data_IF_383734890772
#
_entry.id   IF_383734890772
#
_cell.length_a   1.000
_cell.length_b   1.000
_cell.length_c   1.000
_cell.angle_alpha   90.00
_cell.angle_beta   90.00
_cell.angle_gamma   90.00
#
_symmetry.space_group_name_H-M   'P 1'
#
loop_
_entity.id
_entity.type
_entity.pdbx_description
1 polymer ?
#
# COMPACT_ATOMS: atom_id res chain seq x y z
N UNK A 1 0.63 -42.92 -14.42
CA UNK A 1 0.68 -42.10 -15.01
C UNK A 1 1.40 -40.81 -15.66
N UNK A 2 1.70 -41.15 -17.34
CA UNK A 2 3.03 -39.78 -17.19
C UNK A 2 1.74 -39.15 -18.04
N UNK A 3 2.23 -37.52 -17.09
CA UNK A 3 1.82 -36.48 -17.32
C UNK A 3 2.58 -35.69 -18.28
N UNK A 4 3.66 -36.18 -18.92
CA UNK A 4 4.44 -35.18 -20.08
C UNK A 4 3.60 -35.41 -21.01
N UNK A 5 4.27 -34.84 -22.35
CA UNK A 5 4.05 -34.91 -23.76
C UNK A 5 3.49 -35.72 -24.23
N UNK A 6 3.94 -37.06 -24.05
CA UNK A 6 3.45 -38.38 -24.49
C UNK A 6 2.21 -38.95 -23.58
N UNK A 7 2.09 -38.20 -22.60
CA UNK A 7 0.42 -39.03 -22.05
C UNK A 7 -0.53 -37.72 -22.88
N UNK A 8 -0.13 -36.07 -23.06
CA UNK A 8 -0.86 -35.84 -23.79
C UNK A 8 -1.65 -36.13 -24.78
N UNK A 9 -0.77 -36.08 -25.79
CA UNK A 9 -0.78 -37.11 -27.01
C UNK A 9 -1.46 -38.22 -26.79
N UNK A 10 -1.47 -39.19 -25.49
CA UNK A 10 -2.50 -39.99 -25.63
C UNK A 10 -3.99 -39.49 -25.90
N UNK A 11 -3.76 -38.88 -24.74
CA UNK A 11 -5.18 -38.27 -24.12
C UNK A 11 -5.58 -37.57 -25.83
N UNK A 12 -5.19 -36.89 -26.69
CA UNK A 12 -5.65 -36.54 -27.58
C UNK A 12 -6.01 -37.35 -29.00
N UNK A 13 -5.57 -38.50 -28.89
CA UNK A 13 -5.58 -39.92 -29.64
C UNK A 13 -6.42 -40.65 -29.15
N UNK A 14 -7.16 -40.86 -28.28
CA UNK A 14 -8.17 -41.22 -27.05
C UNK A 14 -9.44 -40.41 -27.54
N UNK A 15 -9.16 -38.88 -27.71
CA UNK A 15 -10.64 -37.97 -27.87
C UNK A 15 -11.03 -37.17 -26.45
N UNK A 16 -10.02 -37.75 -25.24
CA UNK A 16 -10.48 -37.41 -23.92
C UNK A 16 -9.66 -36.19 -24.11
N UNK A 17 -8.82 -35.12 -24.45
CA UNK A 17 -8.27 -34.23 -24.47
C UNK A 17 -8.95 -32.90 -23.90
N UNK A 18 -10.61 -32.98 -24.42
CA UNK A 18 -10.75 -31.96 -24.24
C UNK A 18 -11.71 -31.79 -22.75
N UNK A 19 -11.96 -33.25 -22.28
CA UNK A 19 -12.20 -33.42 -20.56
C UNK A 19 -10.93 -32.95 -19.89
N UNK A 20 -9.30 -32.90 -20.11
CA UNK A 20 -8.37 -33.08 -19.44
C UNK A 20 -8.01 -31.77 -19.38
N UNK A 21 -8.46 -30.58 -20.77
CA UNK A 21 -8.23 -29.20 -20.89
C UNK A 21 -9.18 -29.39 -20.01
N UNK A 22 -10.48 -28.80 -19.34
CA UNK A 22 -11.52 -28.30 -18.52
C UNK A 22 -11.47 -28.56 -17.56
N UNK A 23 -10.58 -30.02 -17.08
CA UNK A 23 -10.09 -29.89 -15.44
C UNK A 23 -8.95 -29.27 -15.20
N UNK A 24 -7.48 -29.10 -16.32
CA UNK A 24 -6.62 -28.15 -15.95
C UNK A 24 -7.12 -26.85 -15.97
N UNK A 25 -8.09 -26.16 -16.23
CA UNK A 25 -8.83 -25.31 -16.53
C UNK A 25 -9.53 -24.76 -15.19
N UNK A 26 -10.32 -25.77 -14.62
CA UNK A 26 -10.96 -25.37 -13.48
C UNK A 26 -10.15 -25.20 -12.42
N UNK A 27 -9.11 -25.67 -12.65
CA UNK A 27 -8.32 -25.74 -11.06
C UNK A 27 -7.32 -24.60 -11.41
N UNK A 28 -6.62 -24.41 -12.58
CA UNK A 28 -5.94 -23.24 -13.03
C UNK A 28 -6.68 -22.08 -12.26
N UNK A 29 -7.66 -21.49 -13.12
CA UNK A 29 -8.10 -20.16 -13.00
C UNK A 29 -8.61 -19.87 -11.69
N UNK A 30 -9.00 -20.76 -10.60
CA UNK A 30 -9.13 -20.04 -9.15
C UNK A 30 -8.02 -20.40 -8.57
N UNK A 31 -7.22 -21.14 -8.85
CA UNK A 31 -5.69 -20.97 -8.25
C UNK A 31 -4.99 -19.70 -8.67
N UNK A 32 -4.77 -19.59 -9.87
CA UNK A 32 -4.73 -18.02 -9.92
C UNK A 32 -5.21 -16.84 -9.09
N UNK A 33 -6.81 -17.47 -9.57
CA UNK A 33 -7.40 -15.61 -8.79
C UNK A 33 -6.84 -15.57 -7.43
N UNK A 34 -6.84 -16.98 -6.22
CA UNK A 34 -6.62 -16.96 -5.01
C UNK A 34 -4.92 -16.56 -4.95
N UNK A 35 -4.10 -16.48 -5.98
CA UNK A 35 -2.95 -16.17 -5.60
C UNK A 35 -2.89 -14.39 -5.94
N UNK A 36 -3.61 -13.75 -6.83
CA UNK A 36 -3.34 -12.66 -6.87
C UNK A 36 -4.53 -11.70 -6.78
N UNK A 37 -5.74 -12.25 -6.30
CA UNK A 37 -6.76 -11.44 -5.31
C UNK A 37 -6.80 -11.90 -4.08
N UNK A 38 -6.04 -12.81 -3.62
CA UNK A 38 -6.02 -13.11 -2.78
C UNK A 38 -4.85 -13.22 -1.17
N UNK A 39 -3.93 -13.26 -2.20
CA UNK A 39 -2.84 -13.25 -1.37
C UNK A 39 -2.11 -12.29 -1.61
N UNK A 40 -2.00 -11.55 -3.04
CA UNK A 40 -1.02 -10.76 -3.17
C UNK A 40 -1.28 -9.41 -2.24
N UNK A 41 -2.85 -8.96 -2.46
CA UNK A 41 -3.33 -7.81 -2.01
C UNK A 41 -2.49 -8.19 -0.01
N UNK A 42 -2.40 -8.94 0.28
CA UNK A 42 -2.01 -9.33 2.10
C UNK A 42 -0.82 -8.62 1.99
N UNK A 43 0.00 -8.50 0.98
CA UNK A 43 1.07 -7.91 0.62
C UNK A 43 1.25 -6.14 1.68
N UNK A 44 0.07 -5.58 0.72
CA UNK A 44 0.01 -3.94 1.15
C UNK A 44 -0.41 -3.86 2.22
N UNK A 45 -1.10 -4.87 2.92
CA UNK A 45 -1.58 -4.86 4.62
C UNK A 45 -1.04 -5.11 5.67
N UNK A 46 0.55 -5.97 4.89
CA UNK A 46 1.17 -6.08 5.56
C UNK A 46 2.59 -5.05 5.42
N UNK A 47 2.47 -4.17 4.77
CA UNK A 47 3.40 -3.26 4.21
C UNK A 47 3.57 -2.40 5.35
N UNK A 48 4.68 -2.39 6.43
CA UNK A 48 4.83 -1.36 7.34
C UNK A 48 4.98 0.00 6.91
N UNK A 49 4.53 1.30 7.06
CA UNK A 49 4.22 2.36 6.77
C UNK A 49 5.98 2.55 7.62
N UNK A 50 6.85 2.88 6.25
CA UNK A 50 8.23 2.96 6.67
C UNK A 50 8.48 4.76 7.04
N UNK A 51 7.02 5.36 7.30
CA UNK A 51 7.39 6.98 8.13
C UNK A 51 8.11 6.71 9.61
N UNK A 52 8.88 6.37 9.38
CA UNK A 52 10.03 6.60 10.40
C UNK A 52 10.54 8.15 10.11
N UNK A 53 9.55 9.03 10.60
CA UNK A 53 9.86 10.51 10.84
C UNK A 53 10.60 10.28 11.77
N UNK A 54 11.96 10.03 12.20
CA UNK A 54 12.66 9.84 13.16
C UNK A 54 13.35 11.63 13.05
N UNK A 55 13.52 11.85 12.60
CA UNK A 55 13.29 13.40 12.76
C UNK A 55 13.16 15.11 12.52
N UNK A 56 11.91 14.10 12.93
CA UNK A 56 10.53 15.12 13.12
C UNK A 56 10.04 14.83 14.89
N UNK A 57 10.03 16.19 15.11
CA UNK A 57 9.29 15.94 17.11
C UNK A 57 8.46 17.25 16.70
N UNK A 58 7.21 16.21 17.34
CA UNK A 58 6.11 17.89 17.24
C UNK A 58 6.06 18.51 19.13
N UNK A 59 5.95 19.43 18.47
CA UNK A 59 5.65 20.76 19.20
C UNK A 59 4.14 21.33 19.81
N UNK A 60 4.04 21.58 20.50
CA UNK A 60 2.40 22.22 21.03
C UNK A 60 2.78 23.61 21.62
N UNK A 61 1.52 24.33 21.78
CA UNK A 61 1.82 25.85 22.11
C UNK A 61 1.99 25.99 23.55
N UNK A 62 2.36 25.16 24.34
CA UNK A 62 2.29 24.80 25.72
C UNK A 62 4.25 25.21 25.58
N UNK A 63 5.16 24.17 24.70
CA UNK A 63 6.09 24.17 24.55
C UNK A 63 6.85 25.43 23.92
N UNK A 64 6.22 25.83 22.85
CA UNK A 64 6.60 26.99 22.36
C UNK A 64 5.53 28.05 21.90
N UNK A 65 4.68 28.99 22.37
CA UNK A 65 4.29 30.17 22.56
C UNK A 65 4.72 31.06 21.12
N UNK A 66 5.68 31.27 21.18
CA UNK A 66 6.17 32.57 20.48
C UNK A 66 5.64 31.59 18.98
N UNK A 67 6.20 30.60 18.93
CA UNK A 67 6.58 30.00 17.55
C UNK A 67 4.91 29.47 17.06
N UNK A 68 3.95 29.39 18.03
CA UNK A 68 2.32 29.16 17.66
C UNK A 68 1.72 30.64 17.62
N UNK A 69 2.22 31.77 18.05
CA UNK A 69 1.37 33.05 17.59
C UNK A 69 1.97 33.45 16.05
N UNK A 70 3.10 33.21 15.86
CA UNK A 70 4.04 33.49 14.43
C UNK A 70 3.38 32.59 13.58
N UNK A 71 2.82 31.79 14.29
CA UNK A 71 1.97 30.48 12.93
C UNK A 71 0.41 30.91 12.57
N UNK A 72 -0.17 31.47 13.70
CA UNK A 72 -1.43 31.91 14.01
C UNK A 72 -1.53 33.25 13.29
N UNK A 73 -0.60 34.34 13.40
CA UNK A 73 -0.73 35.40 12.53
C UNK A 73 -0.51 35.28 10.99
N UNK A 74 -0.12 34.40 10.46
CA UNK A 74 0.55 34.22 9.40
C UNK A 74 -0.86 33.44 8.56
N UNK A 75 -1.28 32.78 9.28
CA UNK A 75 -2.62 32.40 9.61
C UNK A 75 -4.02 33.22 9.13
N UNK A 76 -3.95 34.26 9.75
CA UNK A 76 -4.99 35.01 9.84
C UNK A 76 -4.45 35.80 8.67
N UNK A 77 -3.16 36.00 8.53
CA UNK A 77 -3.11 37.28 7.57
C UNK A 77 -3.56 36.45 6.25
N UNK A 78 -3.15 35.33 5.95
CA UNK A 78 -3.24 34.41 4.52
C UNK A 78 -4.45 34.31 4.49
N UNK A 79 -6.01 34.26 5.48
CA UNK A 79 -6.76 33.53 5.64
C UNK A 79 -7.04 31.81 5.38
N UNK A 80 -5.67 31.61 5.64
CA UNK A 80 -5.74 30.29 5.82
C UNK A 80 -5.68 29.24 7.38
N UNK A 81 -6.40 28.01 7.54
CA UNK A 81 -6.62 27.87 8.75
C UNK A 81 -5.50 27.41 9.01
N UNK A 82 -5.53 27.23 11.10
CA UNK A 82 -4.54 26.88 11.52
C UNK A 82 -4.05 25.47 11.36
N UNK A 83 -3.10 24.84 11.58
CA UNK A 83 -2.49 23.19 11.05
C UNK A 83 -3.00 22.62 12.70
N UNK A 84 -3.19 21.38 12.27
CA UNK A 84 -3.51 20.38 13.47
C UNK A 84 -2.62 20.53 14.08
N UNK A 85 -1.68 19.78 13.35
CA UNK A 85 0.04 19.37 14.00
C UNK A 85 0.98 20.27 13.67
N UNK A 86 1.83 20.16 14.31
CA UNK A 86 3.32 21.20 13.59
C UNK A 86 4.74 20.38 14.24
N UNK A 87 5.37 19.96 13.24
CA UNK A 87 6.59 19.27 13.49
C UNK A 87 7.78 20.27 13.48
N UNK A 88 8.76 20.10 13.84
CA UNK A 88 10.28 20.80 13.92
C UNK A 88 11.14 19.76 13.41
N UNK A 89 11.91 19.73 12.27
CA UNK A 89 12.71 19.22 11.02
C UNK A 89 13.79 19.68 11.50
N UNK A 90 15.18 19.49 11.49
CA UNK A 90 16.28 19.56 11.23
C UNK A 90 16.57 20.06 9.67
N UNK A 91 15.55 19.83 8.81
CA UNK A 91 15.79 20.32 7.46
C UNK A 91 15.29 21.63 7.16
N UNK A 92 16.04 21.78 6.01
CA UNK A 92 16.34 23.32 5.61
C UNK A 92 15.00 24.20 4.88
N UNK A 93 13.63 23.64 5.44
CA UNK A 93 12.85 24.43 4.61
C UNK A 93 11.64 24.11 5.74
N UNK A 94 10.47 24.86 5.32
CA UNK A 94 9.22 24.25 5.71
C UNK A 94 8.29 23.88 4.66
N UNK A 95 7.57 22.84 5.02
CA UNK A 95 6.60 22.36 4.14
C UNK A 95 4.94 21.94 5.11
N UNK A 96 3.65 21.87 4.05
CA UNK A 96 2.88 21.14 4.67
C UNK A 96 2.53 19.67 4.26
N UNK A 97 2.15 18.48 4.76
CA UNK A 97 1.84 17.24 4.71
C UNK A 97 0.57 17.22 5.27
N UNK A 98 -0.33 15.65 4.50
CA UNK A 98 -1.72 15.59 5.15
C UNK A 98 -0.67 14.21 5.97
N UNK A 99 -0.95 14.24 7.30
CA UNK A 99 -0.84 13.19 7.94
C UNK A 99 -1.41 11.75 8.21
N UNK A 100 -1.48 11.16 6.88
CA UNK A 100 -2.12 10.39 6.20
C UNK A 100 -1.92 8.64 7.10
N UNK A 101 -1.74 7.93 7.78
CA UNK A 101 -1.50 6.67 7.98
C UNK A 101 -1.99 5.50 7.20
N UNK A 102 -2.46 5.83 6.26
CA UNK A 102 -2.64 4.89 5.39
C UNK A 102 -2.38 4.93 3.90
#
# INVERSE_FOLDING_TARGET
>A
MNYGLPGIMQCYDSGEFFSLLCIVLLIALPCCFLLLYGLYPLKFLLRKSNKSDASRVEVTKEKMPKLFTLIEEVAKSTGCKMPLHVFLSNEVNAFVFYNNTL
#
